data_IF_599547522483
#
_entry.id   IF_599547522483
#
_cell.length_a   1.000
_cell.length_b   1.000
_cell.length_c   1.000
_cell.angle_alpha   90.00
_cell.angle_beta   90.00
_cell.angle_gamma   90.00
#
_symmetry.space_group_name_H-M   'P 1'
#
loop_
_entity.id
_entity.type
_entity.pdbx_description
1 polymer ?
#
# COMPACT_ATOMS: atom_id res chain seq x y z
N UNK A 1 -15.84 -1.76 -2.21
CA UNK A 1 -14.64 -2.35 -2.91
C UNK A 1 -13.40 -1.51 -2.86
N UNK A 2 -13.66 -0.66 -4.57
CA UNK A 2 -12.92 -0.33 -4.70
C UNK A 2 -12.13 0.77 -3.71
N UNK A 3 -13.16 1.87 -3.02
CA UNK A 3 -12.65 2.59 -2.29
C UNK A 3 -11.58 1.97 -1.18
N UNK A 4 -11.20 0.61 -0.58
CA UNK A 4 -10.26 0.65 -0.09
C UNK A 4 -8.57 -0.40 -0.55
N UNK A 5 -9.22 -0.50 -2.43
CA UNK A 5 -8.02 -0.34 -3.17
C UNK A 5 -7.13 1.04 -3.15
N UNK A 6 -8.14 1.81 -3.08
CA UNK A 6 -7.68 3.78 -3.11
C UNK A 6 -6.98 4.10 -2.24
N UNK A 7 -7.69 3.92 -1.14
CA UNK A 7 -7.31 4.03 0.55
C UNK A 7 -6.48 3.52 0.54
N UNK A 8 -5.97 1.99 0.61
CA UNK A 8 -4.82 1.12 0.71
C UNK A 8 -3.53 1.85 -0.05
N UNK A 9 -3.81 2.33 -1.56
CA UNK A 9 -2.69 3.12 -2.02
C UNK A 9 -2.13 4.04 -1.21
N UNK A 10 -3.43 5.26 -1.13
CA UNK A 10 -3.07 6.53 -1.31
C UNK A 10 -2.45 6.67 0.71
N UNK A 11 -2.86 5.57 1.43
CA UNK A 11 -2.31 5.88 3.12
C UNK A 11 -0.81 5.53 2.69
N UNK A 12 -0.26 3.93 2.16
CA UNK A 12 0.64 3.60 1.64
C UNK A 12 1.37 4.48 1.50
N UNK A 13 1.16 5.31 0.79
CA UNK A 13 2.04 6.62 -0.11
C UNK A 13 2.28 7.40 1.47
N UNK A 14 1.69 8.02 1.64
CA UNK A 14 1.81 8.57 3.13
C UNK A 14 2.53 8.07 4.15
N UNK A 15 2.57 6.71 4.15
CA UNK A 15 3.36 6.09 5.20
C UNK A 15 4.68 5.88 4.60
N UNK A 16 4.92 5.55 3.35
CA UNK A 16 6.33 5.32 2.87
C UNK A 16 7.06 6.24 2.77
N UNK A 17 6.14 8.05 2.39
CA UNK A 17 7.13 8.95 2.41
C UNK A 17 7.22 9.21 3.62
N UNK A 18 6.55 9.43 4.46
CA UNK A 18 7.29 9.74 6.07
C UNK A 18 8.53 8.73 6.60
N UNK A 19 8.25 7.63 6.02
CA UNK A 19 9.31 6.77 6.70
C UNK A 19 10.98 7.66 5.97
N UNK A 20 10.88 7.98 4.79
CA UNK A 20 11.71 8.39 3.48
C UNK A 20 12.35 9.99 4.36
N UNK A 21 11.19 11.14 4.62
CA UNK A 21 11.38 12.42 4.84
C UNK A 21 10.36 12.59 5.99
N UNK A 22 10.88 12.05 7.49
CA UNK A 22 10.37 12.12 8.81
C UNK A 22 10.18 13.12 9.22
N UNK A 23 11.14 14.24 8.52
CA UNK A 23 10.86 15.99 9.51
C UNK A 23 9.77 16.51 8.47
N UNK A 24 9.30 16.31 7.44
CA UNK A 24 8.20 16.88 6.75
C UNK A 24 6.90 17.24 7.04
N UNK A 25 6.72 16.00 8.29
CA UNK A 25 5.64 15.97 9.09
C UNK A 25 5.72 15.31 10.86
N UNK A 26 6.14 16.20 11.31
CA UNK A 26 6.50 16.11 12.93
C UNK A 26 5.09 15.43 13.41
N UNK A 27 3.90 16.31 13.11
CA UNK A 27 2.56 15.78 13.93
C UNK A 27 2.22 15.04 13.48
N UNK A 28 2.74 13.58 12.53
CA UNK A 28 2.75 12.30 12.22
C UNK A 28 3.82 11.67 13.34
N UNK A 29 3.53 11.92 14.87
CA UNK A 29 4.57 11.04 15.97
C UNK A 29 3.65 9.24 15.80
N UNK A 30 4.27 8.61 16.33
CA UNK A 30 4.49 7.36 16.88
C UNK A 30 2.97 6.52 16.81
N UNK A 31 2.26 7.27 17.73
CA UNK A 31 0.90 6.71 17.97
C UNK A 31 -0.15 7.05 16.53
N UNK A 32 0.08 8.26 15.46
CA UNK A 32 -0.53 8.62 14.96
C UNK A 32 -0.14 7.51 13.22
N UNK A 33 1.27 7.49 13.66
CA UNK A 33 2.02 6.62 12.56
C UNK A 33 1.14 4.48 12.75
N UNK A 34 1.24 4.68 14.31
CA UNK A 34 0.36 3.21 14.01
C UNK A 34 -0.98 3.48 14.04
N UNK A 35 -1.78 4.74 13.86
CA UNK A 35 -3.23 4.13 13.14
C UNK A 35 -3.33 4.61 11.71
N UNK A 36 -2.29 4.74 11.24
CA UNK A 36 -2.21 5.19 9.81
C UNK A 36 -1.78 3.78 9.35
N UNK A 37 -1.00 2.79 9.78
CA UNK A 37 -0.76 1.90 9.71
C UNK A 37 -1.93 0.72 9.55
N UNK A 38 -2.85 0.71 10.77
CA UNK A 38 -4.03 0.06 11.21
C UNK A 38 -5.00 0.34 9.93
N UNK A 39 -4.86 1.63 9.39
CA UNK A 39 -5.66 1.52 8.82
C UNK A 39 -5.58 1.21 7.04
N UNK A 40 -4.42 1.08 6.99
CA UNK A 40 -3.81 0.74 5.53
C UNK A 40 -3.86 -0.73 5.81
N UNK A 41 -3.97 -1.39 7.05
CA UNK A 41 -4.23 -3.20 6.71
C UNK A 41 -5.71 -3.48 6.85
N UNK A 42 -6.15 -2.94 7.21
CA UNK A 42 -8.16 -2.28 7.23
C UNK A 42 -8.34 -2.75 6.08
N UNK A 43 -8.02 -1.47 5.30
CA UNK A 43 -8.21 -1.20 3.86
C UNK A 43 -7.82 -2.39 2.89
N UNK A 44 -6.74 -3.14 3.33
CA UNK A 44 -5.93 -4.56 2.99
C UNK A 44 -6.63 -5.93 2.98
N UNK A 45 -6.94 -5.81 3.99
CA UNK A 45 -8.17 -6.80 5.00
C UNK A 45 -9.19 -6.76 3.83
N UNK A 46 -10.15 -6.20 3.93
CA UNK A 46 -11.01 -5.88 2.99
C UNK A 46 -11.45 -6.01 1.80
N UNK A 47 -10.27 -6.35 1.10
CA UNK A 47 -9.70 -6.11 -0.25
C UNK A 47 -9.41 -8.16 -0.08
N UNK A 48 -8.89 -8.49 0.80
CA UNK A 48 -8.70 -10.10 0.96
C UNK A 48 -10.36 -10.33 1.03
N UNK A 49 -10.79 -10.04 1.74
CA UNK A 49 -11.84 -10.74 1.91
C UNK A 49 -13.26 -10.61 0.78
N UNK A 50 -12.82 -9.62 0.04
CA UNK A 50 -13.78 -9.58 -1.27
C UNK A 50 -13.15 -10.11 -2.61
N UNK A 51 -11.66 -11.13 -1.82
CA UNK A 51 -11.34 -12.27 -2.81
C UNK A 51 -10.96 -11.70 -4.29
N UNK A 52 -11.24 -12.67 -4.95
CA UNK A 52 -10.99 -12.63 -6.73
C UNK A 52 -11.38 -10.98 -7.36
N UNK A 53 -12.55 -10.67 -6.45
CA UNK A 53 -13.20 -9.34 -6.74
C UNK A 53 -11.97 -8.02 -6.70
N UNK A 54 -11.63 -8.12 -5.31
CA UNK A 54 -10.87 -7.51 -5.04
C UNK A 54 -9.09 -7.29 -5.50
N UNK A 55 -8.40 -8.41 -6.24
CA UNK A 55 -7.22 -9.04 -6.99
C UNK A 55 -7.74 -8.26 -7.79
N UNK A 56 -9.00 -8.24 -8.38
CA UNK A 56 -9.50 -7.44 -10.31
C UNK A 56 -9.54 -6.11 -9.84
N UNK A 57 -9.66 -5.11 -8.90
CA UNK A 57 -10.18 -4.09 -8.58
C UNK A 57 -9.06 -3.51 -8.43
N UNK A 58 -7.89 -4.16 -7.97
CA UNK A 58 -6.59 -3.46 -7.32
C UNK A 58 -5.80 -4.05 -8.79
N UNK A 59 -5.91 -4.48 -9.59
CA UNK A 59 -5.37 -4.44 -11.04
C UNK A 59 -5.88 -3.52 -11.58
N UNK A 60 -7.27 -3.37 -11.69
CA UNK A 60 -7.91 -2.13 -12.78
C UNK A 60 -7.30 -0.69 -12.35
N UNK A 61 -7.02 -0.75 -11.01
CA UNK A 61 -6.62 0.53 -10.25
C UNK A 61 -5.29 0.85 -10.67
N UNK A 62 -4.27 -0.22 -10.82
CA UNK A 62 -3.09 0.19 -11.38
C UNK A 62 -2.81 0.14 -12.52
N UNK A 63 -3.90 -0.57 -13.85
CA UNK A 63 -3.74 -0.20 -15.07
C UNK A 63 -4.00 1.10 -15.49
N UNK A 64 -5.02 1.68 -14.65
CA UNK A 64 -5.79 3.27 -14.72
C UNK A 64 -4.12 4.30 -14.06
N UNK A 65 -3.79 3.98 -13.15
CA UNK A 65 -3.03 4.73 -12.41
C UNK A 65 -1.84 3.94 -12.10
N UNK A 66 -0.66 3.37 -12.68
CA UNK A 66 0.73 3.17 -12.19
C UNK A 66 1.53 3.54 -11.63
N UNK A 67 1.13 4.09 -10.46
CA UNK A 67 1.64 4.23 -9.42
C UNK A 67 2.42 3.53 -8.51
N UNK A 68 3.39 3.94 -7.45
CA UNK A 68 3.97 3.16 -6.25
C UNK A 68 2.79 2.60 -6.10
N UNK A 69 1.90 2.82 -5.06
CA UNK A 69 1.05 2.83 -3.93
C UNK A 69 -0.30 1.26 -4.85
N UNK A 70 -0.09 2.00 -5.77
CA UNK A 70 -1.42 1.21 -6.62
C UNK A 70 -0.10 -0.56 -7.06
N UNK A 71 0.41 -0.06 -7.19
CA UNK A 71 1.26 -1.82 -7.18
C UNK A 71 1.85 -2.48 -6.16
N UNK A 72 2.11 -1.56 -5.00
CA UNK A 72 2.15 -2.27 -3.62
C UNK A 72 0.75 -2.96 -3.10
N UNK A 73 -0.26 -2.20 -3.67
CA UNK A 73 -1.84 -3.13 -3.06
C UNK A 73 -1.70 -4.51 -3.82
N UNK A 74 -1.67 -4.26 -5.22
CA UNK A 74 -1.67 -5.74 -6.09
C UNK A 74 -0.62 -6.48 -6.15
N UNK A 75 0.53 -6.54 -5.24
CA UNK A 75 1.41 -7.35 -4.76
C UNK A 75 1.09 -7.75 -3.52
N UNK A 76 1.13 -6.87 -2.66
CA UNK A 76 0.54 -7.18 -1.00
C UNK A 76 -0.59 -8.48 -1.52
N UNK A 77 -1.36 -8.38 -2.24
CA UNK A 77 -2.96 -9.07 -2.12
C UNK A 77 -2.53 -10.62 -2.62
N UNK A 78 -0.91 -10.86 -3.52
CA UNK A 78 -0.56 -11.95 -4.19
C UNK A 78 0.21 -13.11 -2.74
N UNK A 79 0.46 -12.06 -1.50
CA UNK A 79 1.15 -12.96 -0.93
C UNK A 79 0.00 -13.78 -0.16
N UNK A 80 0.76 -15.00 0.93
CA UNK A 80 -0.47 -15.86 1.70
C UNK A 80 -0.11 -15.41 3.12
N UNK A 81 0.63 -14.84 2.98
CA UNK A 81 0.82 -13.84 4.92
C UNK A 81 -0.50 -13.08 5.13
N UNK A 82 -1.33 -14.04 6.20
CA UNK A 82 -2.64 -13.48 7.08
C UNK A 82 -1.93 -13.17 8.94
N UNK A 83 -2.32 -12.54 9.56
CA UNK A 83 -2.64 -10.82 8.60
C UNK A 83 -1.52 -10.44 8.10
N UNK A 84 -2.41 -9.63 7.02
CA UNK A 84 -0.96 -8.37 6.71
C UNK A 84 -0.51 -7.69 7.68
N UNK A 85 0.66 -7.22 7.43
CA UNK A 85 1.41 -6.46 8.59
C UNK A 85 2.15 -5.89 8.14
N UNK A 86 1.89 -4.37 7.30
CA UNK A 86 3.36 -3.39 7.01
C UNK A 86 3.99 -3.24 7.54
N UNK A 87 4.13 -2.74 8.76
CA UNK A 87 5.37 -2.85 9.82
C UNK A 87 6.69 -3.90 9.40
N UNK A 88 5.78 -5.22 9.40
CA UNK A 88 6.96 -6.07 9.25
C UNK A 88 7.95 -5.94 7.96
N UNK A 89 7.25 -5.27 6.62
CA UNK A 89 7.71 -5.16 5.41
C UNK A 89 8.99 -4.41 5.73
N UNK A 90 10.42 -4.99 5.16
CA UNK A 90 11.40 -4.87 4.44
C UNK A 90 11.33 -3.64 3.59
N UNK A 91 10.73 -2.61 4.11
CA UNK A 91 10.90 -1.68 3.08
C UNK A 91 11.72 -0.95 1.86
N UNK A 92 13.36 -1.08 2.39
CA UNK A 92 13.95 -1.32 1.43
C UNK A 92 13.58 -2.02 0.33
N UNK A 93 13.77 -3.17 0.65
CA UNK A 93 13.68 -4.17 -0.33
C UNK A 93 11.71 -3.85 -0.80
N UNK A 94 11.16 -3.44 -0.66
CA UNK A 94 9.43 -3.37 -1.44
C UNK A 94 9.77 -2.17 -2.05
N UNK A 95 10.40 -1.05 -1.85
CA UNK A 95 10.40 0.00 -2.90
C UNK A 95 11.62 -0.19 -3.77
N UNK A 96 12.62 -1.16 -3.83
CA UNK A 96 13.59 -1.42 -4.94
C UNK A 96 12.40 -2.76 -6.04
N UNK A 97 11.47 -3.51 -5.69
CA UNK A 97 10.99 -4.08 -6.31
C UNK A 97 9.88 -3.58 -7.23
N UNK A 98 9.16 -2.42 -6.32
CA UNK A 98 7.98 -1.41 -7.08
C UNK A 98 9.04 -0.64 -7.87
N UNK A 99 10.19 -0.31 -8.09
CA UNK A 99 10.57 0.34 -8.75
C UNK A 99 11.50 0.27 -9.87
N UNK A 100 11.59 -1.55 -10.20
CA UNK A 100 11.78 -2.28 -11.14
C UNK A 100 10.26 -2.81 -11.81
N UNK A 101 9.41 -2.92 -11.55
CA UNK A 101 8.31 -3.73 -11.64
C UNK A 101 7.05 -2.39 -12.34
N UNK A 102 7.45 -0.98 -12.04
CA UNK A 102 6.30 0.02 -12.96
C UNK A 102 6.91 0.26 -14.32
N UNK A 103 5.80 0.80 -14.82
CA UNK A 103 6.13 1.17 -16.35
C UNK A 103 7.10 2.05 -16.39
N UNK A 104 7.87 2.58 -17.04
CA UNK A 104 8.66 3.53 -17.33
C UNK A 104 7.47 4.51 -17.68
N UNK A 105 7.78 6.20 -17.24
CA UNK A 105 7.40 7.20 -17.16
C UNK A 105 7.01 7.36 -18.93
N UNK A 106 5.88 8.03 -19.31
CA UNK A 106 5.32 8.65 -20.90
C UNK A 106 6.66 9.38 -21.06
#
# INVERSE_FOLDING_TARGET
>A
VRQHAEMAALLWTIYDRHLLFPNENPDLDAERLARLIERIEAHLDGLVVAGAEGEEIARERFEEYPERGELFVVQVLKTKKRPILVADFDMPRVRRWLEQNLPPEP
#
